data_IF_161221755676
#
_entry.id   IF_161221755676
#
_cell.length_a   1.000
_cell.length_b   1.000
_cell.length_c   1.000
_cell.angle_alpha   90.00
_cell.angle_beta   90.00
_cell.angle_gamma   90.00
#
_symmetry.space_group_name_H-M   'P 1'
#
loop_
_entity.id
_entity.type
_entity.pdbx_description
1 polymer ?
#
# COMPACT_ATOMS: atom_id res chain seq x y z
N UNK A 1 -28.10 3.28 -10.62
CA UNK A 1 -27.65 4.27 -10.14
C UNK A 1 -26.74 3.59 -9.18
N UNK A 2 -25.69 4.65 -9.43
CA UNK A 2 -24.34 3.89 -8.49
C UNK A 2 -24.47 4.86 -6.96
N UNK A 3 -25.25 4.14 -5.91
CA UNK A 3 -25.67 4.77 -4.69
C UNK A 3 -24.19 5.16 -3.94
N UNK A 4 -23.88 5.59 -2.97
CA UNK A 4 -22.61 5.87 -2.11
C UNK A 4 -22.70 4.17 -1.52
N UNK A 5 -21.52 3.84 -1.48
CA UNK A 5 -21.64 2.43 -0.98
C UNK A 5 -21.86 2.25 0.06
N UNK A 6 -22.54 1.44 1.07
CA UNK A 6 -22.58 1.47 2.47
C UNK A 6 -21.39 1.39 3.47
N UNK A 7 -21.19 2.06 3.97
CA UNK A 7 -19.92 2.30 4.65
C UNK A 7 -19.82 0.97 5.85
N UNK A 8 -21.14 1.10 6.30
CA UNK A 8 -21.19 0.24 7.66
C UNK A 8 -21.42 -1.51 6.85
N UNK A 9 -21.43 -1.89 5.61
CA UNK A 9 -21.87 -3.15 5.15
C UNK A 9 -19.88 -3.32 4.89
N UNK A 10 -19.48 -2.33 4.40
CA UNK A 10 -17.53 -2.28 3.64
C UNK A 10 -17.11 -2.36 4.70
N UNK A 11 -17.15 -1.69 5.97
CA UNK A 11 -16.66 -1.81 7.44
C UNK A 11 -16.89 -3.49 7.74
N UNK A 12 -18.21 -4.12 8.07
CA UNK A 12 -17.80 -5.45 8.17
C UNK A 12 -17.22 -6.52 7.39
N UNK A 13 -17.11 -6.10 6.79
CA UNK A 13 -16.55 -6.69 5.12
C UNK A 13 -15.03 -6.50 5.50
N UNK A 14 -14.53 -5.58 5.14
CA UNK A 14 -13.17 -5.26 5.11
C UNK A 14 -12.57 -5.01 6.07
N UNK A 15 -13.18 -4.36 7.43
CA UNK A 15 -12.46 -3.52 8.64
C UNK A 15 -11.53 -4.81 9.09
N UNK A 16 -11.86 -5.88 9.10
CA UNK A 16 -10.69 -6.58 9.82
C UNK A 16 -9.61 -7.14 8.57
N UNK A 17 -9.44 -6.85 7.99
CA UNK A 17 -8.75 -7.00 6.34
C UNK A 17 -7.74 -5.98 6.30
N UNK A 18 -8.40 -4.77 6.47
CA UNK A 18 -7.74 -3.22 6.90
C UNK A 18 -6.86 -3.67 7.61
N UNK A 19 -7.46 -4.11 9.35
CA UNK A 19 -6.62 -3.74 10.41
C UNK A 19 -5.94 -4.78 10.44
N UNK A 20 -5.31 -5.87 9.51
CA UNK A 20 -4.21 -6.82 9.63
C UNK A 20 -3.56 -6.46 8.84
N UNK A 21 -4.03 -5.71 7.48
CA UNK A 21 -2.94 -5.33 6.25
C UNK A 21 -2.58 -4.31 7.27
N UNK A 22 -2.75 -3.26 7.83
CA UNK A 22 -1.94 -1.65 8.28
C UNK A 22 -1.07 -2.87 9.83
N UNK A 23 -1.71 -3.21 10.55
CA UNK A 23 -0.91 -4.22 11.67
C UNK A 23 0.58 -4.34 11.08
N UNK A 24 1.06 -5.15 9.94
CA UNK A 24 1.37 -5.84 9.24
C UNK A 24 2.95 -4.61 8.91
N UNK A 25 1.79 -3.65 8.51
CA UNK A 25 2.96 -2.02 7.69
C UNK A 25 3.38 -1.05 9.17
N UNK A 26 2.69 -1.26 9.57
CA UNK A 26 3.02 -0.23 11.08
C UNK A 26 3.81 -0.94 11.80
N UNK A 27 3.60 -2.53 12.42
CA UNK A 27 3.90 -3.13 13.71
C UNK A 27 3.33 -2.61 14.56
N UNK A 28 2.89 -1.98 15.03
CA UNK A 28 1.91 -1.56 15.94
C UNK A 28 0.27 -1.72 15.50
N UNK A 29 -0.31 -2.42 16.67
CA UNK A 29 -1.67 -2.71 16.47
C UNK A 29 -2.51 -2.07 16.84
N UNK A 30 -2.10 -0.92 17.45
CA UNK A 30 -3.37 0.05 18.50
C UNK A 30 -3.26 1.28 17.27
N UNK A 31 -1.83 1.28 16.37
CA UNK A 31 -2.34 2.38 15.52
C UNK A 31 -2.62 1.78 14.51
N UNK A 32 -2.51 0.82 13.55
CA UNK A 32 -3.30 -0.22 12.90
C UNK A 32 -5.00 0.19 13.23
N UNK A 33 -5.11 -0.07 14.22
CA UNK A 33 -6.57 0.34 14.36
C UNK A 33 -7.23 1.68 14.86
N UNK A 34 -6.58 2.21 15.47
CA UNK A 34 -6.83 4.02 15.08
C UNK A 34 -6.98 4.23 13.66
N UNK A 35 -6.24 3.64 12.42
CA UNK A 35 -6.09 3.98 11.02
C UNK A 35 -7.20 3.52 10.51
N UNK A 36 -7.56 2.30 10.77
CA UNK A 36 -8.82 1.72 10.76
C UNK A 36 -9.89 2.28 10.58
N UNK A 37 -10.40 2.79 11.61
CA UNK A 37 -11.14 3.72 12.15
C UNK A 37 -11.16 4.88 11.29
N UNK A 38 -10.22 5.54 11.35
CA UNK A 38 -10.42 6.90 10.06
C UNK A 38 -10.36 6.33 8.86
N UNK A 39 -9.76 5.60 8.48
CA UNK A 39 -9.76 5.00 6.78
C UNK A 39 -11.24 4.90 6.72
N UNK A 40 -12.32 4.37 7.44
CA UNK A 40 -13.70 4.47 7.21
C UNK A 40 -14.44 5.74 7.40
N UNK A 41 -14.07 6.50 8.57
CA UNK A 41 -14.18 7.45 8.82
C UNK A 41 -14.19 8.69 7.54
N UNK A 42 -13.36 8.34 6.51
CA UNK A 42 -12.75 9.30 5.60
C UNK A 42 -13.96 8.91 4.35
N UNK A 43 -14.59 7.53 4.23
CA UNK A 43 -15.34 7.09 3.54
C UNK A 43 -16.67 7.74 3.78
N UNK A 44 -16.89 7.92 5.12
CA UNK A 44 -18.60 8.03 5.67
C UNK A 44 -18.16 10.10 5.27
N UNK A 45 -17.40 10.61 5.36
CA UNK A 45 -17.22 12.12 4.56
C UNK A 45 -17.33 12.49 3.29
N UNK A 46 -17.48 11.55 2.34
CA UNK A 46 -17.32 11.94 1.36
C UNK A 46 -18.53 12.15 0.39
N UNK A 47 -18.51 13.06 -0.06
CA UNK A 47 -19.74 13.64 -0.51
C UNK A 47 -20.78 13.00 -1.86
N UNK A 48 -21.57 12.85 -1.67
CA UNK A 48 -22.79 11.92 -1.92
C UNK A 48 -22.84 11.78 -3.73
N UNK A 49 -21.90 12.73 -3.83
CA UNK A 49 -22.08 13.19 -5.48
C UNK A 49 -20.62 12.53 -5.98
N UNK A 50 -19.99 11.52 -5.51
CA UNK A 50 -18.43 11.15 -5.84
C UNK A 50 -19.09 9.96 -5.65
N UNK A 51 -18.83 9.30 -7.20
CA UNK A 51 -19.32 7.69 -7.22
C UNK A 51 -17.91 7.05 -7.23
N UNK A 52 -17.60 5.76 -6.29
CA UNK A 52 -17.07 5.05 -5.82
C UNK A 52 -17.40 3.87 -6.36
N UNK A 53 -16.43 3.42 -7.67
CA UNK A 53 -16.67 2.27 -8.54
C UNK A 53 -16.48 0.96 -7.80
N UNK A 54 -15.17 0.35 -7.47
CA UNK A 54 -14.83 0.21 -6.60
C UNK A 54 -14.24 0.62 -4.79
N UNK A 55 -15.38 -0.42 -4.01
CA UNK A 55 -14.80 0.41 -2.79
C UNK A 55 -14.07 -0.16 -2.54
N UNK A 56 -13.69 -1.74 -2.38
CA UNK A 56 -12.64 -1.84 -2.05
C UNK A 56 -11.07 -1.70 -2.13
N UNK A 57 -11.05 -0.74 -3.55
CA UNK A 57 -9.51 -0.17 -3.74
C UNK A 57 -9.45 1.08 -3.21
N UNK A 58 -10.82 1.59 -3.07
CA UNK A 58 -10.48 2.84 -2.23
C UNK A 58 -10.41 3.08 -1.19
N UNK A 59 -10.88 1.93 -0.42
CA UNK A 59 -10.74 1.51 1.28
C UNK A 59 -8.97 1.33 1.24
N UNK A 60 -8.64 0.35 0.42
CA UNK A 60 -7.05 -0.09 0.73
C UNK A 60 -6.25 1.27 0.09
N UNK A 61 -6.07 1.86 -0.74
CA UNK A 61 -5.99 3.01 -1.09
C UNK A 61 -5.67 3.95 0.41
N UNK A 62 -6.43 4.67 0.66
CA UNK A 62 -7.22 5.56 1.86
C UNK A 62 -5.96 5.06 2.66
N UNK A 63 -6.65 3.93 2.99
CA UNK A 63 -5.59 2.97 4.54
C UNK A 63 -3.62 2.97 4.42
N UNK A 64 -3.61 2.65 3.30
CA UNK A 64 -2.39 2.76 2.74
C UNK A 64 -1.86 4.52 2.49
N UNK A 65 -2.52 5.06 2.44
CA UNK A 65 -2.16 6.70 2.29
C UNK A 65 -1.77 6.91 3.57
N UNK A 66 -2.78 6.80 4.45
CA UNK A 66 -2.49 7.07 5.76
C UNK A 66 -1.76 6.49 6.49
N UNK A 67 -1.10 5.21 6.61
CA UNK A 67 0.30 4.22 7.06
C UNK A 67 1.53 4.98 6.49
N UNK A 68 1.00 5.67 4.95
CA UNK A 68 2.48 6.22 4.73
C UNK A 68 2.81 7.59 5.15
N UNK A 69 1.73 8.48 5.73
CA UNK A 69 1.79 9.75 6.53
C UNK A 69 2.06 9.92 7.39
N UNK A 70 2.11 8.58 8.11
CA UNK A 70 1.72 8.57 9.85
C UNK A 70 3.76 7.45 9.83
N UNK A 71 4.14 6.94 8.85
CA UNK A 71 5.61 6.32 8.60
C UNK A 71 6.35 7.56 8.27
N UNK A 72 5.90 8.74 7.63
CA UNK A 72 6.44 9.65 7.27
C UNK A 72 6.77 10.65 8.63
N UNK A 73 5.79 10.96 9.41
CA UNK A 73 5.76 11.88 10.40
C UNK A 73 6.68 10.82 11.40
N UNK A 74 6.70 9.66 11.89
CA UNK A 74 7.34 9.24 12.52
C UNK A 74 8.70 9.20 12.29
N UNK A 75 9.14 9.01 11.29
CA UNK A 75 10.49 9.37 10.94
C UNK A 75 10.99 10.59 10.65
N UNK A 76 10.45 11.27 10.84
CA UNK A 76 10.60 13.21 11.07
C UNK A 76 11.02 13.23 12.63
N UNK A 77 10.36 12.75 13.14
CA UNK A 77 9.91 12.43 14.76
C UNK A 77 11.67 12.23 15.73
N UNK A 78 12.14 11.16 14.80
CA UNK A 78 13.87 10.25 14.77
C UNK A 78 14.75 11.02 14.27
N UNK A 79 14.40 11.66 13.90
CA UNK A 79 15.89 13.32 13.42
C UNK A 79 17.14 12.28 12.76
N UNK A 80 16.41 10.99 12.20
CA UNK A 80 17.73 10.39 10.87
C UNK A 80 17.80 10.73 9.94
N UNK A 81 18.62 11.35 9.13
CA UNK A 81 18.86 12.39 7.83
C UNK A 81 18.69 11.54 6.79
N UNK A 82 19.07 9.63 7.27
CA UNK A 82 19.56 8.84 6.26
C UNK A 82 18.50 8.42 5.47
N UNK A 83 17.16 8.49 5.64
CA UNK A 83 16.05 7.55 5.07
C UNK A 83 15.84 8.57 3.48
N UNK A 84 16.62 7.60 2.49
CA UNK A 84 15.58 8.14 1.48
C UNK A 84 14.31 7.55 0.88
N UNK A 85 13.59 8.76 0.97
CA UNK A 85 12.24 8.48 1.00
C UNK A 85 11.61 8.50 -0.46
N UNK A 86 12.33 8.04 -1.29
CA UNK A 86 12.25 7.51 -2.57
C UNK A 86 11.33 6.60 -3.28
N UNK A 87 10.79 5.92 -2.29
CA UNK A 87 9.73 4.33 -2.86
C UNK A 87 8.42 5.05 -1.93
N UNK A 88 8.15 6.10 -1.42
CA UNK A 88 7.01 6.41 -0.94
C UNK A 88 5.95 7.54 -2.07
N UNK A 89 7.01 7.24 -3.46
CA UNK A 89 6.28 8.78 -3.98
C UNK A 89 5.87 7.83 -5.73
N UNK A 90 5.83 6.16 -5.18
CA UNK A 90 4.88 5.64 -6.33
C UNK A 90 3.71 5.48 -6.22
N UNK A 91 2.78 5.88 -5.33
CA UNK A 91 1.74 5.75 -5.03
C UNK A 91 0.37 6.29 -5.38
N UNK A 92 0.52 7.51 -6.23
CA UNK A 92 -0.19 8.15 -6.57
C UNK A 92 -0.48 9.28 -7.80
N UNK A 93 -0.93 8.36 -8.62
CA UNK A 93 -1.41 8.53 -9.94
C UNK A 93 -2.61 8.09 -9.69
N UNK A 94 -4.10 8.59 -9.65
CA UNK A 94 -5.37 8.29 -9.52
C UNK A 94 -6.20 7.65 -11.17
N UNK A 95 -6.85 7.14 -10.70
CA UNK A 95 -7.25 6.30 -12.00
C UNK A 95 -8.42 6.95 -12.38
N UNK A 96 -8.21 7.64 -13.67
CA UNK A 96 -9.30 8.11 -14.35
C UNK A 96 -9.93 6.87 -14.97
N UNK A 97 -11.50 7.23 -15.69
CA UNK A 97 -12.45 6.14 -15.29
C UNK A 97 -12.43 5.53 -17.12
N UNK A 98 -11.49 6.22 -17.59
CA UNK A 98 -10.63 5.63 -18.82
C UNK A 98 -9.75 4.56 -19.55
N UNK A 99 -9.43 4.43 -18.06
CA UNK A 99 -8.14 2.78 -17.96
C UNK A 99 -8.49 1.48 -17.69
N UNK A 100 -9.72 1.36 -17.82
CA UNK A 100 -10.12 0.08 -17.09
C UNK A 100 -8.95 -1.15 -18.30
N UNK A 101 -9.24 -0.69 -19.61
CA UNK A 101 -8.44 -1.39 -20.47
C UNK A 101 -6.46 -1.66 -20.36
N UNK A 102 -6.49 -0.07 -20.26
CA UNK A 102 -4.94 0.20 -20.43
C UNK A 102 -4.51 -0.05 -18.58
N UNK A 103 -5.51 -0.56 -17.66
CA UNK A 103 -4.64 -0.81 -16.57
C UNK A 103 -4.64 -2.74 -16.23
N UNK A 104 -5.75 -3.18 -17.15
CA UNK A 104 -5.28 -4.46 -17.29
C UNK A 104 -3.95 -4.87 -18.43
N UNK A 105 -3.77 -4.04 -18.58
CA UNK A 105 -2.54 -3.90 -19.96
C UNK A 105 -1.33 -3.90 -18.99
N UNK A 106 -1.18 -2.70 -18.06
CA UNK A 106 -0.30 -2.61 -16.81
C UNK A 106 -0.38 -3.53 -16.08
N UNK A 107 -0.99 -3.77 -15.59
CA UNK A 107 -1.04 -5.25 -14.52
C UNK A 107 -0.32 -6.49 -15.30
N UNK A 108 -0.51 -6.51 -16.51
CA UNK A 108 0.37 -8.14 -17.29
C UNK A 108 1.47 -7.26 -17.09
N UNK A 109 1.58 -6.22 -17.57
CA UNK A 109 2.82 -5.76 -17.89
C UNK A 109 3.85 -5.87 -16.31
N UNK A 110 3.45 -5.41 -15.43
CA UNK A 110 3.46 -5.48 -13.95
C UNK A 110 4.12 -7.07 -13.99
N UNK A 111 3.02 -7.96 -13.53
CA UNK A 111 3.52 -9.23 -13.22
C UNK A 111 4.10 -9.71 -14.22
N UNK A 112 4.74 -9.52 -15.52
CA UNK A 112 5.61 -10.12 -16.29
C UNK A 112 6.96 -9.22 -15.67
N UNK A 113 6.72 -8.04 -15.35
CA UNK A 113 8.05 -7.57 -14.66
C UNK A 113 8.19 -8.67 -13.53
N UNK A 114 7.34 -8.32 -12.64
CA UNK A 114 7.86 -9.61 -11.13
C UNK A 114 8.06 -10.77 -11.44
N UNK A 115 8.08 -11.36 -12.38
CA UNK A 115 8.27 -12.83 -12.93
C UNK A 115 9.79 -12.79 -13.36
N UNK A 116 10.10 -11.90 -13.49
CA UNK A 116 11.45 -11.80 -14.19
C UNK A 116 12.35 -11.25 -13.07
N UNK A 117 11.96 -10.78 -12.21
CA UNK A 117 12.76 -10.82 -10.70
C UNK A 117 13.60 -11.79 -10.04
N UNK A 118 14.94 -12.11 -10.09
CA UNK A 118 15.32 -12.55 -8.93
C UNK A 118 14.56 -13.46 -8.13
N UNK A 119 14.61 -14.38 -7.58
CA UNK A 119 13.90 -14.95 -7.02
C UNK A 119 13.98 -14.37 -5.52
N UNK A 120 14.76 -13.48 -5.03
CA UNK A 120 15.12 -13.34 -3.83
C UNK A 120 14.33 -11.62 -3.53
N UNK A 121 14.52 -10.86 -5.05
CA UNK A 121 14.51 -9.87 -5.10
C UNK A 121 12.65 -9.63 -5.59
N UNK A 122 12.10 -10.76 -6.26
CA UNK A 122 10.52 -10.99 -6.52
C UNK A 122 9.99 -11.61 -4.50
N UNK A 123 10.54 -11.93 -3.77
CA UNK A 123 10.07 -12.67 -2.32
C UNK A 123 9.81 -10.77 -1.92
N UNK A 124 11.04 -10.72 -1.30
CA UNK A 124 10.55 -9.11 -0.97
C UNK A 124 10.03 -7.98 -1.55
N UNK A 125 9.95 -7.89 -2.73
CA UNK A 125 8.77 -7.31 -3.13
C UNK A 125 7.34 -7.83 -3.44
N UNK A 126 7.04 -9.11 -2.92
CA UNK A 126 5.63 -9.65 -2.73
C UNK A 126 5.35 -9.00 -1.54
N UNK A 127 6.08 -9.54 -0.16
CA UNK A 127 6.05 -8.70 1.13
C UNK A 127 6.33 -7.93 1.62
N UNK A 128 6.87 -6.83 0.76
CA UNK A 128 6.70 -5.69 1.08
C UNK A 128 5.53 -4.56 0.43
N UNK A 129 5.22 -5.00 -1.05
CA UNK A 129 4.07 -4.07 -1.94
C UNK A 129 2.94 -5.01 -1.75
N UNK A 130 2.56 -5.96 -1.53
CA UNK A 130 1.55 -6.87 -1.95
C UNK A 130 0.98 -7.26 -1.01
N UNK A 131 1.85 -8.07 -0.01
CA UNK A 131 1.14 -8.49 1.47
C UNK A 131 1.53 -7.03 2.54
N UNK A 132 1.89 -6.19 2.21
CA UNK A 132 2.20 -4.48 3.16
C UNK A 132 3.56 -4.84 4.38
N UNK A 133 4.22 -6.17 4.42
CA UNK A 133 5.15 -6.07 5.46
C UNK A 133 5.69 -4.88 5.58
N UNK A 134 6.10 -4.23 6.73
CA UNK A 134 7.06 -3.44 6.80
C UNK A 134 8.76 -3.58 6.75
N UNK A 135 9.70 -3.03 6.20
CA UNK A 135 10.91 -3.31 6.20
C UNK A 135 11.41 -3.68 7.34
N UNK A 136 11.49 -3.56 8.07
CA UNK A 136 11.94 -4.58 9.66
C UNK A 136 11.52 -5.66 9.74
N UNK A 137 9.80 -5.78 9.59
CA UNK A 137 9.44 -6.93 9.65
C UNK A 137 10.15 -8.26 8.37
N UNK A 138 9.76 -7.78 7.25
CA UNK A 138 10.57 -8.25 6.25
C UNK A 138 12.61 -8.95 6.47
N UNK A 139 12.67 -7.90 7.05
CA UNK A 139 14.05 -8.06 7.45
C UNK A 139 14.52 -9.16 8.69
N UNK A 140 13.81 -9.40 9.30
CA UNK A 140 13.49 -10.34 10.08
C UNK A 140 12.78 -11.66 10.14
N UNK A 141 12.02 -11.77 9.01
CA UNK A 141 11.31 -13.08 8.37
C UNK A 141 12.31 -13.41 7.48
N UNK A 142 13.29 -13.07 7.41
CA UNK A 142 13.96 -13.18 6.05
C UNK A 142 15.60 -13.33 6.27
N UNK A 143 15.82 -12.93 7.82
CA UNK A 143 17.19 -12.53 8.17
C UNK A 143 17.94 -12.07 7.57
N UNK A 144 17.92 -10.85 6.83
CA UNK A 144 18.27 -10.34 6.45
C UNK A 144 18.31 -8.75 6.92
N UNK A 145 19.21 -7.47 6.33
CA UNK A 145 19.01 -6.38 7.00
C UNK A 145 17.64 -5.35 6.32
N UNK A 146 17.49 -4.86 7.29
CA UNK A 146 16.65 -3.45 6.10
C UNK A 146 17.04 -2.79 4.99
N UNK A 147 18.55 -2.41 5.26
CA UNK A 147 19.11 -2.28 4.01
C UNK A 147 19.13 -3.06 2.48
N UNK A 148 19.40 -4.36 3.13
CA UNK A 148 19.16 -4.97 2.38
C UNK A 148 17.83 -5.53 1.42
N UNK A 149 16.48 -5.02 2.37
CA UNK A 149 15.62 -5.04 1.96
C UNK A 149 14.95 -3.72 1.05
N UNK A 150 16.09 -2.66 1.53
CA UNK A 150 16.09 -1.45 0.40
C UNK A 150 16.10 -1.56 -0.64
N UNK A 151 18.03 -2.32 -0.51
CA UNK A 151 18.47 -2.22 -1.76
C UNK A 151 17.38 -3.35 -3.16
N UNK A 152 16.98 -4.38 -2.41
CA UNK A 152 16.35 -5.56 -3.48
C UNK A 152 15.05 -4.55 -3.64
N UNK A 153 14.59 -3.97 -2.97
CA UNK A 153 13.10 -2.75 -3.45
C UNK A 153 13.13 -2.14 -4.53
N UNK A 154 14.70 -1.20 -4.45
CA UNK A 154 15.00 -0.33 -5.17
C UNK A 154 15.64 -0.95 -6.45
N UNK A 155 15.85 -2.28 -6.96
CA UNK A 155 16.39 -3.46 -7.88
C UNK A 155 14.76 -3.68 -8.60
N UNK A 156 13.92 -3.99 -7.77
CA UNK A 156 12.33 -4.23 -8.18
C UNK A 156 12.01 -3.16 -8.75
N UNK A 157 11.86 -2.41 -8.51
CA UNK A 157 11.73 -0.83 -8.74
C UNK A 157 12.07 -0.61 -10.31
N UNK A 158 13.43 -0.35 -10.29
CA UNK A 158 14.03 0.40 -11.17
C UNK A 158 14.06 -1.08 -12.64
N UNK A 159 13.68 -2.17 -12.28
CA UNK A 159 13.06 -3.08 -13.59
C UNK A 159 12.09 -2.63 -14.03
N UNK A 160 10.97 -2.40 -12.87
CA UNK A 160 9.39 -2.38 -13.61
C UNK A 160 9.79 -1.23 -14.23
N UNK A 161 10.56 0.41 -14.07
CA UNK A 161 10.22 1.20 -14.62
C UNK A 161 11.15 1.41 -16.02
N UNK A 162 11.74 0.40 -16.28
CA UNK A 162 12.29 0.17 -17.79
C UNK A 162 11.56 -0.64 -18.82
N UNK A 163 10.72 -1.50 -18.21
CA UNK A 163 9.11 -1.82 -19.68
C UNK A 163 8.25 -1.34 -20.05
#
# INVERSE_FOLDING_TARGET
MASKPDTQQLFRQYGEEVRRFLARKLSCADTAEDLTQETFARLLRIDSDIIIEDGRAFIYKTANNLAIDYIRAQRRRRTDPTDHDTMALIADERPNAETQTGDRRRLKILQQAIAELPPRTREIFVLGRIEGYSYGAIAQKLSVSESTVQKHLATALAHAVTK
#
